data_IF_486605998645
#
_entry.id   IF_486605998645
#
_cell.length_a   1.000
_cell.length_b   1.000
_cell.length_c   1.000
_cell.angle_alpha   90.00
_cell.angle_beta   90.00
_cell.angle_gamma   90.00
#
_symmetry.space_group_name_H-M   'P 1'
#
loop_
_entity.id
_entity.type
_entity.pdbx_description
1 polymer ?
#
# COMPACT_ATOMS: atom_id res chain seq x y z
N UNK A 1 25.20 -11.05 -7.96
CA UNK A 1 24.51 -11.59 -6.77
C UNK A 1 22.70 -11.49 -7.56
N UNK A 2 22.60 -12.90 -7.70
CA UNK A 2 21.05 -12.97 -7.66
C UNK A 2 19.63 -13.04 -6.41
N UNK A 3 19.48 -12.06 -6.26
CA UNK A 3 18.57 -11.56 -4.92
C UNK A 3 17.05 -12.76 -4.84
N UNK A 4 17.13 -13.82 -3.98
CA UNK A 4 16.12 -14.84 -4.18
C UNK A 4 15.04 -13.58 -4.16
N UNK A 5 13.88 -13.21 -4.67
CA UNK A 5 12.54 -12.76 -4.36
C UNK A 5 12.17 -13.30 -2.72
N UNK A 6 11.58 -12.46 -2.14
CA UNK A 6 10.86 -12.10 -0.98
C UNK A 6 8.87 -12.73 -1.70
N UNK A 7 8.23 -13.77 -1.22
CA UNK A 7 6.98 -14.32 -0.94
C UNK A 7 6.31 -14.33 0.56
N UNK A 8 5.01 -13.26 -0.14
CA UNK A 8 4.20 -13.82 0.98
C UNK A 8 2.71 -13.37 0.86
N UNK A 9 1.33 -14.49 1.31
CA UNK A 9 0.30 -14.86 1.03
C UNK A 9 -0.45 -14.61 1.86
N UNK A 10 -1.39 -13.47 2.02
CA UNK A 10 -2.66 -12.68 2.58
C UNK A 10 -4.27 -13.07 1.77
N UNK A 11 -4.55 -13.66 3.29
CA UNK A 11 -6.49 -13.74 2.71
C UNK A 11 -7.16 -12.51 3.22
N UNK A 12 -8.01 -11.92 2.22
CA UNK A 12 -8.88 -11.17 2.61
C UNK A 12 -10.09 -11.29 2.38
N UNK A 13 -11.42 -10.59 3.28
CA UNK A 13 -12.40 -10.44 3.08
C UNK A 13 -12.66 -10.40 1.68
N UNK A 14 -14.49 -11.15 1.24
CA UNK A 14 -14.56 -11.81 0.00
C UNK A 14 -14.22 -12.62 -0.86
N UNK A 15 -13.27 -13.36 -0.21
CA UNK A 15 -12.48 -14.29 -0.94
C UNK A 15 -11.44 -14.06 -1.20
N UNK A 16 -10.72 -12.90 -1.49
CA UNK A 16 -9.24 -12.10 -2.12
C UNK A 16 -8.24 -13.08 -1.67
N UNK A 17 -7.34 -13.76 -2.49
CA UNK A 17 -6.22 -13.94 -2.11
C UNK A 17 -5.24 -13.60 -2.87
N UNK A 18 -4.36 -12.59 -1.83
CA UNK A 18 -3.33 -12.37 -2.17
C UNK A 18 -2.67 -12.33 -2.04
N UNK A 19 -1.16 -12.33 -3.19
CA UNK A 19 0.50 -12.97 -3.45
C UNK A 19 0.79 -11.70 -3.86
N UNK A 20 1.99 -11.58 -2.74
CA UNK A 20 2.74 -10.50 -3.19
C UNK A 20 4.47 -11.39 -3.07
N UNK A 21 4.92 -10.87 -3.76
CA UNK A 21 6.55 -11.03 -4.57
C UNK A 21 7.16 -10.10 -4.26
N UNK A 22 8.79 -9.15 -3.62
CA UNK A 22 9.20 -8.49 -4.22
C UNK A 22 10.64 -8.64 -3.91
N UNK A 23 11.32 -7.66 -4.33
CA UNK A 23 12.90 -8.02 -4.40
C UNK A 23 13.71 -6.20 -4.94
N UNK A 24 15.00 -6.36 -4.47
CA UNK A 24 15.90 -5.24 -4.10
C UNK A 24 15.83 -4.53 -5.71
N UNK A 25 16.68 -3.54 -5.97
CA UNK A 25 16.96 -3.20 -7.45
C UNK A 25 17.61 -3.57 -8.03
N UNK A 26 16.89 -3.56 -9.19
CA UNK A 26 17.73 -4.22 -10.50
C UNK A 26 17.37 -5.90 -10.32
N UNK A 27 16.42 -6.51 -9.89
CA UNK A 27 16.07 -7.63 -9.18
C UNK A 27 14.50 -8.38 -9.81
N UNK A 28 14.63 -8.00 -10.64
CA UNK A 28 13.17 -7.70 -11.45
C UNK A 28 12.89 -9.08 -12.51
N UNK A 29 13.36 -9.66 -12.81
CA UNK A 29 13.74 -11.13 -13.11
C UNK A 29 13.50 -11.86 -12.07
N UNK A 30 14.06 -11.85 -10.47
CA UNK A 30 13.31 -12.73 -9.63
C UNK A 30 12.35 -12.66 -9.23
N UNK A 31 11.67 -11.52 -9.05
CA UNK A 31 10.11 -11.39 -9.26
C UNK A 31 9.24 -12.07 -10.19
N UNK A 32 9.96 -11.44 -11.38
CA UNK A 32 9.07 -12.11 -12.21
C UNK A 32 9.16 -13.59 -12.80
N UNK A 33 10.15 -13.73 -12.50
CA UNK A 33 10.49 -15.78 -13.16
C UNK A 33 9.45 -16.12 -12.43
N UNK A 34 8.81 -15.82 -11.67
CA UNK A 34 7.59 -16.57 -10.45
C UNK A 34 6.08 -16.43 -10.88
N UNK A 35 5.98 -15.16 -12.09
CA UNK A 35 4.94 -14.50 -12.77
C UNK A 35 3.84 -15.77 -12.83
N UNK A 36 2.70 -16.12 -12.03
CA UNK A 36 1.47 -16.78 -12.66
C UNK A 36 0.70 -16.62 -13.48
N UNK A 37 0.54 -17.70 -14.43
CA UNK A 37 -0.03 -17.20 -15.90
C UNK A 37 -1.68 -17.02 -15.74
N UNK A 38 -1.90 -16.02 -16.51
CA UNK A 38 -3.66 -16.00 -16.29
C UNK A 38 -4.13 -14.35 -15.54
N UNK A 39 -5.22 -14.16 -15.90
CA UNK A 39 -6.23 -12.80 -15.34
C UNK A 39 -4.94 -11.68 -16.61
N UNK A 40 -5.68 -10.67 -15.68
CA UNK A 40 -4.68 -8.98 -16.59
C UNK A 40 -3.63 -9.12 -15.75
N UNK A 41 -2.86 -8.60 -16.57
CA UNK A 41 -1.28 -7.67 -15.81
C UNK A 41 -1.00 -6.50 -16.21
N UNK A 42 -1.14 -5.60 -15.11
CA UNK A 42 -0.85 -4.02 -15.67
C UNK A 42 0.77 -3.72 -14.92
N UNK A 43 1.92 -3.39 -15.68
CA UNK A 43 2.85 -3.14 -15.28
C UNK A 43 2.85 -1.31 -14.63
N UNK A 44 3.15 -1.08 -13.72
CA UNK A 44 2.80 0.24 -13.33
C UNK A 44 3.82 1.08 -12.50
N UNK A 45 5.40 0.17 -12.91
CA UNK A 45 6.28 0.94 -12.48
C UNK A 45 6.76 2.23 -13.17
N UNK A 46 6.33 2.26 -14.41
CA UNK A 46 6.50 4.16 -15.01
C UNK A 46 5.48 4.96 -14.02
N UNK A 47 4.75 5.19 -13.15
CA UNK A 47 4.17 6.06 -12.18
C UNK A 47 5.31 5.98 -11.39
N UNK A 48 6.59 5.24 -11.08
CA UNK A 48 7.75 5.68 -10.02
C UNK A 48 8.74 6.40 -11.21
N UNK A 49 9.17 5.71 -11.89
CA UNK A 49 10.03 5.76 -12.83
C UNK A 49 9.74 5.90 -14.19
N UNK A 50 10.49 6.59 -15.54
CA UNK A 50 10.64 5.92 -16.82
C UNK A 50 11.46 4.42 -16.95
N UNK A 51 11.92 4.41 -15.89
CA UNK A 51 13.20 3.12 -16.31
C UNK A 51 12.94 2.75 -15.17
N UNK A 52 12.00 1.80 -14.88
CA UNK A 52 11.45 0.81 -13.38
C UNK A 52 12.61 -0.53 -12.89
N UNK A 53 13.16 -0.83 -14.49
CA UNK A 53 13.32 -2.24 -14.26
C UNK A 53 15.22 -2.12 -12.83
N UNK A 54 15.14 -0.46 -13.01
CA UNK A 54 16.72 -0.63 -11.92
C UNK A 54 16.18 -0.54 -10.62
N UNK A 55 14.82 -0.44 -10.36
CA UNK A 55 14.05 0.10 -9.24
C UNK A 55 13.86 -1.21 -8.31
N UNK A 56 13.48 -1.43 -6.90
CA UNK A 56 12.91 -2.62 -6.52
C UNK A 56 11.61 -2.66 -7.32
N UNK A 57 11.40 -3.98 -6.81
CA UNK A 57 10.40 -4.38 -8.25
C UNK A 57 9.19 -5.18 -6.67
N UNK A 58 8.13 -5.29 -6.84
CA UNK A 58 6.67 -5.88 -6.38
C UNK A 58 5.93 -6.70 -7.67
N UNK A 59 5.53 -7.77 -7.27
CA UNK A 59 4.14 -8.36 -7.69
C UNK A 59 3.03 -8.31 -7.56
N UNK A 60 2.23 -7.80 -7.44
CA UNK A 60 1.03 -8.32 -6.57
C UNK A 60 -0.25 -8.83 -7.04
N UNK A 61 -0.34 -10.03 -7.18
CA UNK A 61 -0.85 -11.60 -7.41
C UNK A 61 -2.31 -11.38 -6.93
N UNK A 62 -3.27 -11.42 -7.49
CA UNK A 62 -4.91 -11.21 -6.85
C UNK A 62 -5.57 -12.22 -7.06
N UNK A 63 -6.22 -13.47 -6.73
CA UNK A 63 -6.91 -14.37 -7.15
C UNK A 63 -8.22 -13.82 -6.33
N UNK A 64 -9.65 -13.85 -7.30
CA UNK A 64 -10.83 -13.95 -6.81
C UNK A 64 -11.76 -14.64 -7.37
N UNK A 65 -12.94 -15.30 -7.00
CA UNK A 65 -14.15 -15.62 -7.20
C UNK A 65 -14.34 -15.64 -8.93
N UNK A 66 -13.91 -14.64 -8.97
CA UNK A 66 -14.58 -14.13 -10.68
C UNK A 66 -13.07 -13.81 -11.77
N UNK A 67 -12.20 -14.77 -10.99
CA UNK A 67 -11.05 -14.59 -11.95
C UNK A 67 -9.27 -13.69 -11.09
N UNK A 68 -8.38 -13.70 -11.56
CA UNK A 68 -7.31 -13.05 -11.29
C UNK A 68 -6.79 -12.11 -12.26
N UNK A 69 -6.09 -11.18 -11.37
CA UNK A 69 -5.29 -10.14 -11.66
C UNK A 69 -3.80 -9.71 -11.46
N UNK A 70 -3.25 -9.12 -12.19
CA UNK A 70 -1.85 -8.63 -11.49
C UNK A 70 -1.51 -7.75 -11.69
N UNK A 71 -0.95 -6.87 -10.71
CA UNK A 71 -0.03 -5.36 -10.80
C UNK A 71 1.19 -5.63 -10.39
N UNK A 72 2.33 -5.03 -11.34
CA UNK A 72 3.67 -5.17 -11.31
C UNK A 72 4.08 -3.09 -10.74
N UNK A 73 4.52 -3.50 -9.27
CA UNK A 73 4.72 -2.43 -8.91
C UNK A 73 6.67 -1.38 -8.91
N UNK A 74 6.64 -0.55 -8.66
CA UNK A 74 8.20 -0.53 -8.41
C UNK A 74 8.21 0.60 -7.41
N UNK A 75 9.32 0.42 -6.39
CA UNK A 75 10.31 1.37 -5.40
C UNK A 75 11.51 1.98 -5.73
N UNK A 76 11.65 2.94 -5.23
CA UNK A 76 13.29 3.38 -5.09
C UNK A 76 13.66 3.10 -3.97
N UNK A 77 13.10 2.21 -2.72
CA UNK A 77 13.64 1.90 -1.72
C UNK A 77 13.16 0.09 -1.45
N UNK A 78 13.75 -0.59 -0.66
CA UNK A 78 13.53 -2.11 -0.45
C UNK A 78 12.66 -1.79 0.71
N UNK A 79 11.38 -2.32 0.02
CA UNK A 79 10.59 -2.53 1.61
C UNK A 79 9.67 -3.48 1.37
N UNK A 80 8.16 -3.66 1.88
CA UNK A 80 7.67 -5.24 1.50
C UNK A 80 6.28 -4.76 1.43
N UNK A 81 5.37 -5.69 0.36
CA UNK A 81 4.27 -4.46 -0.18
C UNK A 81 3.34 -4.97 1.29
N UNK A 82 2.14 -3.88 1.10
CA UNK A 82 1.11 -4.26 2.05
C UNK A 82 -0.13 -4.21 1.44
N UNK A 83 -1.37 -4.29 1.59
CA UNK A 83 -2.58 -4.31 1.30
C UNK A 83 -3.61 -4.17 2.12
N UNK A 84 -5.00 -3.32 1.76
CA UNK A 84 -5.88 -4.00 2.38
C UNK A 84 -7.22 -3.48 1.64
N UNK A 85 -8.19 -4.38 2.09
CA UNK A 85 -9.48 -4.57 1.50
C UNK A 85 -10.56 -4.02 2.37
N UNK A 86 -10.58 -2.85 1.09
CA UNK A 86 -12.13 -1.54 1.61
C UNK A 86 -13.23 -2.36 0.66
N UNK A 87 -14.18 -2.80 1.27
CA UNK A 87 -15.31 -3.29 0.72
C UNK A 87 -16.71 -2.68 0.52
N UNK A 88 -16.44 -0.81 1.44
CA UNK A 88 -17.53 -0.52 0.85
C UNK A 88 -17.29 0.30 -0.34
N UNK A 89 -16.01 0.76 -0.93
CA UNK A 89 -16.23 1.01 -2.45
C UNK A 89 -15.39 -0.14 -3.30
N UNK A 90 -15.28 -1.42 -2.78
CA UNK A 90 -14.83 -2.65 -3.53
C UNK A 90 -13.29 -2.17 -4.46
N UNK A 91 -12.82 -1.71 -3.07
CA UNK A 91 -11.19 -1.40 -3.64
C UNK A 91 -10.11 -1.98 -2.93
N UNK A 92 -8.89 -2.84 -3.60
CA UNK A 92 -7.97 -3.32 -2.51
C UNK A 92 -7.24 -1.70 -2.82
N UNK A 93 -6.81 -1.49 -1.46
CA UNK A 93 -5.91 -0.63 -1.45
C UNK A 93 -4.09 -1.34 -0.99
N UNK A 94 -3.09 -1.29 -1.62
CA UNK A 94 -2.07 -1.57 -2.42
C UNK A 94 -0.81 -0.32 -1.84
N UNK A 95 0.15 -0.71 -0.59
CA UNK A 95 0.98 -0.24 -0.68
C UNK A 95 2.33 -0.14 -0.57
N UNK A 96 3.51 0.55 -1.84
CA UNK A 96 4.55 0.14 -1.73
C UNK A 96 5.37 1.27 -1.79
N UNK A 97 6.75 1.05 -1.10
CA UNK A 97 7.84 2.05 -0.46
C UNK A 97 6.80 3.53 -0.56
N UNK A 98 6.43 4.56 -1.69
CA UNK A 98 6.47 5.69 -1.56
C UNK A 98 4.85 5.54 -2.48
N UNK A 99 4.25 4.63 -2.53
CA UNK A 99 2.98 4.88 -3.55
C UNK A 99 1.57 4.12 -2.73
N UNK A 100 0.72 4.91 -2.61
CA UNK A 100 -0.60 3.98 -2.43
C UNK A 100 -1.73 3.90 -3.59
N UNK A 101 -1.73 2.56 -4.09
CA UNK A 101 -2.94 2.40 -5.09
C UNK A 101 -4.00 2.12 -4.58
N UNK A 102 -5.11 2.67 -5.37
CA UNK A 102 -6.03 1.89 -5.21
C UNK A 102 -6.76 1.10 -6.36
N UNK A 103 -6.83 -0.19 -6.50
CA UNK A 103 -7.06 -1.04 -7.37
C UNK A 103 -9.14 -1.78 -7.18
N UNK A 104 -9.69 -1.47 -7.79
CA UNK A 104 -11.23 -2.19 -8.05
C UNK A 104 -10.57 -3.43 -7.50
N UNK A 105 -11.23 -4.34 -6.67
CA UNK A 105 -10.79 -5.44 -6.12
C UNK A 105 -11.18 -6.81 -6.88
N UNK A 106 -11.68 -6.82 -7.78
CA UNK A 106 -12.45 -7.80 -8.40
C UNK A 106 -11.63 -7.69 -10.57
N UNK A 107 -11.40 -6.86 -10.54
CA UNK A 107 -10.86 -6.46 -12.04
C UNK A 107 -9.36 -6.43 -11.91
N UNK A 108 -8.87 -5.59 -10.97
CA UNK A 108 -7.00 -4.71 -10.67
C UNK A 108 -7.15 -4.04 -11.47
N UNK A 109 -8.21 -2.90 -12.62
CA UNK A 109 -8.17 -2.14 -12.65
C UNK A 109 -8.21 -0.52 -11.58
N UNK A 110 -7.01 0.08 -11.82
CA UNK A 110 -6.32 1.09 -11.17
C UNK A 110 -7.51 2.21 -11.16
N UNK A 111 -7.65 2.94 -9.99
CA UNK A 111 -8.79 3.81 -10.00
C UNK A 111 -7.79 4.79 -9.71
N UNK A 112 -6.75 4.96 -8.49
CA UNK A 112 -6.20 5.97 -8.29
C UNK A 112 -4.97 5.51 -8.08
N UNK A 113 -3.79 6.63 -7.73
CA UNK A 113 -2.52 6.33 -7.02
C UNK A 113 -2.28 7.87 -6.29
N UNK A 114 -1.71 7.77 -5.27
CA UNK A 114 -1.16 8.79 -4.35
C UNK A 114 0.39 8.50 -4.19
N UNK A 115 1.08 9.60 -4.20
CA UNK A 115 2.60 9.23 -4.29
C UNK A 115 2.85 10.45 -2.87
N UNK A 116 2.97 9.61 -1.72
CA UNK A 116 4.13 10.59 -0.30
C UNK A 116 4.86 11.25 -0.38
N UNK A 117 5.47 11.74 0.21
CA UNK A 117 6.80 12.59 0.48
C UNK A 117 7.83 11.73 0.96
N UNK A 118 7.58 10.96 1.84
CA UNK A 118 8.52 10.08 2.29
C UNK A 118 8.01 8.09 2.52
N UNK A 119 8.43 7.20 3.00
CA UNK A 119 8.28 6.10 2.91
C UNK A 119 6.91 5.94 3.69
N UNK A 120 6.20 4.77 3.31
CA UNK A 120 4.96 4.49 3.76
C UNK A 120 5.61 3.47 4.73
N UNK A 121 5.18 3.40 6.20
CA UNK A 121 5.24 2.79 7.15
C UNK A 121 3.77 1.78 7.56
N UNK A 122 2.57 2.48 7.36
CA UNK A 122 1.69 1.57 7.72
C UNK A 122 0.01 2.28 6.48
N UNK A 123 -0.72 1.24 6.66
CA UNK A 123 -2.14 1.00 5.99
C UNK A 123 -3.32 0.34 6.34
N UNK A 124 -3.48 1.80 6.94
CA UNK A 124 -4.47 1.40 8.07
C UNK A 124 -6.19 1.90 7.64
N UNK A 125 -7.47 1.11 8.17
CA UNK A 125 -8.70 1.01 7.66
C UNK A 125 -9.49 0.35 8.75
N UNK A 126 -10.67 0.87 8.67
CA UNK A 126 -11.75 0.34 9.54
C UNK A 126 -13.45 0.55 8.69
N UNK A 127 -14.49 -0.14 8.96
CA UNK A 127 -15.56 0.00 8.52
C UNK A 127 -16.53 1.11 8.93
N UNK A 128 -15.80 1.52 10.05
CA UNK A 128 -16.09 3.37 10.61
C UNK A 128 -15.70 4.54 9.84
N UNK A 129 -15.21 3.94 8.96
CA UNK A 129 -14.26 5.57 8.07
C UNK A 129 -14.50 4.96 6.67
N UNK A 130 -14.55 6.42 6.07
CA UNK A 130 -14.97 6.88 4.90
C UNK A 130 -14.25 7.15 3.82
N UNK A 131 -12.64 6.74 4.54
CA UNK A 131 -11.13 7.10 3.97
C UNK A 131 -10.50 5.59 4.82
N UNK A 132 -9.60 5.72 3.42
CA UNK A 132 -8.01 4.49 3.87
C UNK A 132 -7.05 5.82 4.87
N UNK A 133 -6.21 5.45 5.82
CA UNK A 133 -5.34 6.33 6.41
C UNK A 133 -3.82 5.71 6.10
N UNK A 134 -3.22 6.20 5.73
CA UNK A 134 -1.43 5.93 5.00
C UNK A 134 -0.93 6.87 6.27
N UNK A 135 -0.18 6.23 6.83
CA UNK A 135 0.92 6.75 7.36
C UNK A 135 2.43 6.72 6.69
N UNK A 136 3.16 7.76 6.20
CA UNK A 136 4.37 7.92 5.55
C UNK A 136 5.07 7.89 7.01
N UNK A 137 6.29 8.49 7.09
CA UNK A 137 7.65 8.38 7.95
C UNK A 137 7.48 9.99 8.48
N UNK A 138 7.14 10.84 7.84
CA UNK A 138 6.94 12.05 8.32
C UNK A 138 5.85 13.09 7.93
N UNK A 139 4.20 12.44 7.24
CA UNK A 139 3.32 13.09 7.07
C UNK A 139 2.20 11.53 7.34
N UNK A 140 0.70 11.99 7.77
CA UNK A 140 -0.45 10.91 8.22
C UNK A 140 -1.14 11.69 7.00
N UNK A 141 -1.74 10.67 6.02
CA UNK A 141 -2.89 11.02 5.29
C UNK A 141 -3.93 9.96 4.93
N UNK A 142 -5.10 11.03 5.02
CA UNK A 142 -6.46 10.43 5.04
C UNK A 142 -7.15 9.81 3.46
N UNK A 143 -6.85 8.93 2.47
CA UNK A 143 -7.73 9.45 1.34
C UNK A 143 -9.06 8.54 1.57
N UNK A 144 -10.03 9.48 0.31
CA UNK A 144 -11.16 8.40 -0.07
C UNK A 144 -11.30 7.72 -1.22
N UNK A 145 -12.60 7.51 -1.01
CA UNK A 145 -12.75 6.08 -2.53
C UNK A 145 -12.51 6.76 -3.88
N UNK A 146 -12.31 7.93 -4.26
CA UNK A 146 -12.21 8.67 -5.46
C UNK A 146 -10.64 8.85 -5.13
N UNK A 147 -9.78 8.70 -4.58
CA UNK A 147 -8.25 8.94 -4.60
C UNK A 147 -7.80 9.92 -3.79
N UNK A 148 -8.88 11.34 -3.16
CA UNK A 148 -8.75 12.49 -2.91
C UNK A 148 -8.39 12.15 -1.32
N UNK A 149 -6.90 13.27 -1.23
CA UNK A 149 -6.79 13.56 0.29
C UNK A 149 -8.06 14.83 1.05
N UNK A 150 -8.21 13.70 2.19
CA UNK A 150 -9.54 14.21 2.81
C UNK A 150 -9.14 14.93 4.02
N UNK A 151 -7.79 14.43 4.61
CA UNK A 151 -7.49 15.27 5.42
C UNK A 151 -5.86 15.12 5.92
N UNK A 152 -5.09 15.71 6.24
CA UNK A 152 -3.02 15.77 5.89
C UNK A 152 -2.52 16.29 7.20
N UNK A 153 -1.43 15.39 7.77
CA UNK A 153 -1.00 15.76 9.34
C UNK A 153 0.58 15.63 9.03
N UNK A 154 1.25 16.82 8.90
CA UNK A 154 2.99 16.72 8.73
C UNK A 154 3.51 16.55 10.12
N UNK A 155 4.31 15.35 10.54
CA UNK A 155 4.97 15.61 11.63
C UNK A 155 6.45 15.76 11.75
N UNK A 156 6.98 16.26 12.97
CA UNK A 156 8.01 16.98 12.92
C UNK A 156 9.66 15.95 13.46
N UNK A 157 8.91 14.57 13.53
CA UNK A 157 9.93 13.48 13.70
C UNK A 157 9.35 12.64 13.02
N UNK A 158 10.20 11.46 12.66
CA UNK A 158 10.00 10.23 11.99
C UNK A 158 8.61 9.45 12.54
N UNK A 159 7.61 9.16 12.18
CA UNK A 159 7.01 7.99 12.79
C UNK A 159 7.37 6.83 12.52
N UNK A 160 7.44 6.07 13.65
CA UNK A 160 8.28 4.63 13.41
C UNK A 160 6.91 3.18 13.21
N UNK A 161 5.67 3.57 14.23
CA UNK A 161 4.63 2.65 13.79
C UNK A 161 3.11 4.16 14.37
N UNK A 162 2.34 3.16 13.88
CA UNK A 162 0.96 3.66 13.69
C UNK A 162 -0.14 2.44 13.84
N UNK A 163 -1.01 2.77 15.14
CA UNK A 163 -2.02 1.96 14.96
C UNK A 163 -3.47 2.34 15.43
N UNK A 164 -4.01 1.86 15.06
CA UNK A 164 -5.89 2.16 14.88
C UNK A 164 -6.73 1.72 15.75
N UNK A 165 -7.07 2.09 16.77
CA UNK A 165 -7.96 1.46 17.78
C UNK A 165 -9.14 2.71 18.15
N UNK A 166 -10.55 1.99 18.05
CA UNK A 166 -11.46 2.93 18.90
C UNK A 166 -11.59 4.40 17.94
N UNK A 167 -11.06 4.51 16.64
CA UNK A 167 -11.11 5.39 15.99
C UNK A 167 -10.39 6.17 16.41
N UNK A 168 -8.88 6.07 17.06
CA UNK A 168 -7.97 6.80 17.14
C UNK A 168 -7.51 6.30 16.40
N UNK A 169 -6.08 7.12 15.88
CA UNK A 169 -4.47 6.56 15.30
C UNK A 169 -3.76 7.03 16.45
N UNK A 170 -2.78 6.28 16.76
CA UNK A 170 -1.99 6.31 17.60
C UNK A 170 -0.83 6.27 17.01
N UNK A 171 0.38 7.04 16.90
CA UNK A 171 1.43 7.22 16.08
C UNK A 171 2.56 7.26 17.08
N UNK A 172 3.65 6.02 17.49
CA UNK A 172 4.74 6.52 17.96
C UNK A 172 6.08 6.78 17.22
N UNK A 173 6.54 8.09 17.29
CA UNK A 173 7.64 8.77 16.61
C UNK A 173 9.06 7.59 17.23
N UNK A 174 9.90 7.70 16.01
CA UNK A 174 11.39 7.50 16.42
C UNK A 174 11.90 7.52 17.71
N UNK A 175 11.44 8.86 18.24
CA UNK A 175 12.63 9.31 19.48
C UNK A 175 11.65 8.31 20.36
N UNK A 176 10.36 8.00 20.20
CA UNK A 176 9.68 7.40 21.12
C UNK A 176 8.32 8.40 21.46
N UNK A 177 8.25 9.18 21.15
CA UNK A 177 7.01 10.29 21.26
C UNK A 177 5.40 9.56 20.80
N UNK A 178 4.88 9.67 21.41
CA UNK A 178 3.21 8.81 20.78
C UNK A 178 2.23 10.14 21.18
N UNK A 179 1.72 10.37 19.91
CA UNK A 179 0.94 10.97 19.72
C UNK A 179 -0.90 10.48 18.99
N UNK A 180 -1.70 11.13 19.97
CA UNK A 180 -3.20 10.15 19.36
C UNK A 180 -3.70 11.40 18.15
N UNK A 181 -4.21 11.01 17.40
CA UNK A 181 -5.26 11.94 16.00
C UNK A 181 -6.73 11.56 16.25
N UNK A 182 -7.97 11.84 16.55
CA UNK A 182 -9.36 11.49 15.58
C UNK A 182 -8.63 10.66 14.07
N UNK A 183 -8.96 9.60 13.98
CA UNK A 183 -8.83 8.93 12.56
C UNK A 183 -9.87 9.65 11.88
N UNK A 184 -11.20 10.24 12.23
CA UNK A 184 -12.35 10.57 11.28
C UNK A 184 -11.51 11.88 10.57
N UNK A 185 -10.98 12.81 11.12
CA UNK A 185 -10.44 14.18 10.31
C UNK A 185 -9.05 14.85 10.73
N UNK A 186 -8.08 13.55 11.38
CA UNK A 186 -6.70 13.80 11.65
C UNK A 186 -6.35 14.99 12.57
N UNK A 187 -7.53 15.67 13.34
CA UNK A 187 -7.04 16.40 14.51
C UNK A 187 -6.86 15.54 15.74
N UNK A 188 -6.08 16.40 16.78
CA UNK A 188 -5.61 15.79 18.09
C UNK A 188 -6.92 15.17 18.52
N UNK A 189 -6.55 13.66 19.31
CA UNK A 189 -7.68 13.23 20.00
C UNK A 189 -7.77 13.96 21.21
N UNK A 190 -9.31 14.08 21.91
CA UNK A 190 -9.17 14.74 22.83
C UNK A 190 -9.36 13.57 24.12
#
# INVERSE_FOLDING_TARGET
>A
MTGQAHDAVVQYPGGLRVRFRWAGSGQEGSVFALSEVGGNLTDLGEIVSAAPAGLCRAEVRVETPAGAWTARLASPIFDEPAALAWDTPGLLVVTYGFVTYGFESRTGQLRWHHRSGSPIVALLGSARLEHVIVQAEIETFAIDAAGEVVWRVAHSDVVAEAGLVGGQLALTSYGGQVIALDARSGRPAS
#
